data_IF_690665867156
#
_entry.id   IF_690665867156
#
_cell.length_a   1.000
_cell.length_b   1.000
_cell.length_c   1.000
_cell.angle_alpha   90.00
_cell.angle_beta   90.00
_cell.angle_gamma   90.00
#
_symmetry.space_group_name_H-M   'P 1'
#
loop_
_entity.id
_entity.type
_entity.pdbx_description
1 polymer ?
#
# COMPACT_ATOMS: atom_id res chain seq x y z
N UNK A 1 19.04 6.67 -14.10
CA UNK A 1 17.71 6.30 -14.64
C UNK A 1 16.69 6.66 -13.89
N UNK A 2 15.48 5.95 -14.07
CA UNK A 2 14.28 6.19 -13.06
C UNK A 2 14.32 5.79 -12.03
N UNK A 3 15.50 4.45 -11.89
CA UNK A 3 14.82 3.93 -10.11
C UNK A 3 16.08 4.75 -9.25
N UNK A 4 16.65 5.06 -9.37
CA UNK A 4 17.42 6.14 -8.42
C UNK A 4 16.71 6.36 -7.36
N UNK A 5 15.66 6.91 -7.79
CA UNK A 5 14.91 7.71 -6.46
C UNK A 5 14.43 6.85 -5.44
N UNK A 6 13.86 5.55 -6.46
CA UNK A 6 13.28 4.25 -5.73
C UNK A 6 14.71 4.01 -5.02
N UNK A 7 15.72 3.32 -5.47
CA UNK A 7 16.93 2.78 -4.79
C UNK A 7 17.19 3.44 -4.01
N UNK A 8 17.35 4.86 -3.56
CA UNK A 8 17.55 5.61 -3.07
C UNK A 8 16.63 5.82 -1.56
N UNK A 9 15.29 5.00 -1.45
CA UNK A 9 14.40 5.28 -0.95
C UNK A 9 14.33 3.92 -0.01
N UNK A 10 15.21 2.73 -1.00
CA UNK A 10 14.96 1.27 -0.14
C UNK A 10 16.36 1.73 0.82
N UNK A 11 17.24 1.83 0.01
CA UNK A 11 18.55 2.20 1.10
C UNK A 11 18.45 3.18 2.56
N UNK A 12 17.72 3.98 2.30
CA UNK A 12 17.22 4.86 3.94
C UNK A 12 16.25 4.33 4.35
N UNK A 13 14.97 3.33 3.82
CA UNK A 13 13.64 2.94 4.65
C UNK A 13 14.15 1.37 4.13
N UNK A 14 15.43 0.51 4.75
CA UNK A 14 15.27 -0.81 4.27
C UNK A 14 14.28 -1.57 4.71
N UNK A 15 13.68 -2.57 4.05
CA UNK A 15 12.83 -3.36 4.63
C UNK A 15 12.86 -4.47 5.75
N UNK A 16 12.85 -4.31 6.47
CA UNK A 16 13.00 -4.79 7.77
C UNK A 16 12.01 -4.92 9.17
N UNK A 17 10.67 -5.42 8.57
CA UNK A 17 9.76 -5.91 9.46
C UNK A 17 9.03 -7.24 8.63
N UNK A 18 9.29 -8.50 8.89
CA UNK A 18 8.78 -9.56 8.10
C UNK A 18 7.38 -9.86 8.25
N UNK A 19 6.68 -10.63 7.23
CA UNK A 19 5.31 -10.74 7.63
C UNK A 19 4.99 -11.94 7.56
N UNK A 20 3.77 -12.34 8.11
CA UNK A 20 3.46 -13.91 8.53
C UNK A 20 3.29 -14.29 6.78
N UNK A 21 3.08 -14.19 5.93
CA UNK A 21 3.64 -14.32 4.37
C UNK A 21 4.60 -14.83 3.99
N UNK A 22 5.85 -14.12 4.57
CA UNK A 22 7.38 -13.93 4.78
C UNK A 22 7.44 -12.79 3.67
N UNK A 23 6.69 -12.07 3.10
CA UNK A 23 7.28 -10.49 2.69
C UNK A 23 8.52 -9.78 3.57
N UNK A 24 9.25 -9.28 3.33
CA UNK A 24 9.88 -8.31 4.43
C UNK A 24 9.64 -6.61 3.92
N UNK A 25 8.71 -5.96 4.95
CA UNK A 25 8.06 -4.54 4.74
C UNK A 25 9.07 -3.58 5.19
N UNK A 26 8.97 -2.51 4.67
CA UNK A 26 9.86 -1.17 5.38
C UNK A 26 9.12 -0.68 6.42
N UNK A 27 8.23 -0.50 7.23
CA UNK A 27 7.15 -0.25 8.53
C UNK A 27 6.41 -0.83 8.82
N UNK A 28 6.18 -0.90 10.42
CA UNK A 28 5.50 -1.65 11.01
C UNK A 28 3.86 -1.32 10.38
N UNK A 29 3.15 -0.49 10.05
CA UNK A 29 2.46 -0.66 9.53
C UNK A 29 1.57 -1.06 8.32
N UNK A 30 3.17 -1.16 7.25
CA UNK A 30 2.61 -2.43 6.24
C UNK A 30 2.54 -3.56 6.99
N UNK A 31 3.75 -3.74 7.50
CA UNK A 31 3.46 -5.22 7.86
C UNK A 31 1.41 -5.55 8.76
N UNK A 32 1.47 -4.25 9.14
CA UNK A 32 0.30 -4.42 10.02
C UNK A 32 -0.93 -5.10 8.99
N UNK A 33 -0.80 -4.02 7.86
CA UNK A 33 -1.58 -4.54 6.69
C UNK A 33 -1.40 -5.55 6.03
N UNK A 34 -0.33 -6.26 5.96
CA UNK A 34 0.62 -7.12 4.63
C UNK A 34 -0.52 -8.24 5.84
N UNK A 35 -0.27 -8.53 7.18
CA UNK A 35 -0.55 -9.59 7.57
C UNK A 35 -2.06 -9.57 7.79
N UNK A 36 -2.70 -8.52 7.65
CA UNK A 36 -4.13 -8.52 7.35
C UNK A 36 -4.69 -9.01 6.05
N UNK A 37 -3.97 -8.61 5.31
CA UNK A 37 -4.11 -9.47 3.73
C UNK A 37 -4.23 -10.44 4.03
N UNK A 38 -3.07 -10.92 4.69
CA UNK A 38 -2.96 -12.65 4.35
C UNK A 38 -3.80 -13.60 5.18
N UNK A 39 -4.11 -12.98 6.73
CA UNK A 39 -5.17 -13.58 7.19
C UNK A 39 -6.50 -13.48 6.64
N UNK A 40 -6.66 -12.62 6.09
CA UNK A 40 -8.06 -12.39 5.14
C UNK A 40 -8.09 -13.60 3.93
N UNK A 41 -6.55 -14.20 3.43
CA UNK A 41 -6.72 -14.86 2.46
C UNK A 41 -6.68 -13.96 0.85
N UNK A 42 -6.42 -12.97 1.29
CA UNK A 42 -6.28 -11.73 -0.40
C UNK A 42 -5.20 -12.19 -0.81
N UNK A 43 -4.77 -13.15 -1.90
CA UNK A 43 -3.74 -12.99 -2.73
C UNK A 43 -3.35 -11.20 -2.77
N UNK A 44 -2.01 -10.78 -2.67
CA UNK A 44 -1.64 -9.34 -2.89
C UNK A 44 -0.05 -9.69 -3.35
N UNK A 45 0.82 -8.29 -3.73
CA UNK A 45 1.89 -8.07 -4.00
C UNK A 45 2.25 -6.92 -2.88
N UNK A 46 3.66 -6.59 -2.78
CA UNK A 46 4.18 -5.47 -1.97
C UNK A 46 5.23 -4.80 -3.10
N UNK A 47 4.75 -3.76 -3.22
CA UNK A 47 5.63 -2.38 -3.76
C UNK A 47 5.41 -3.11 -5.19
N UNK A 48 4.36 -2.61 -5.56
CA UNK A 48 3.72 -3.04 -6.73
C UNK A 48 3.86 -1.45 -7.79
N UNK A 49 5.00 -1.71 -9.27
CA UNK A 49 4.96 -0.45 -10.13
C UNK A 49 3.72 -0.47 -10.26
N UNK A 50 2.99 0.68 -10.44
CA UNK A 50 2.02 0.80 -11.29
C UNK A 50 2.47 0.56 -13.05
N UNK A 51 1.27 0.32 -14.09
CA UNK A 51 1.98 -0.29 -15.60
C UNK A 51 1.59 1.29 -16.02
N UNK A 52 2.44 2.32 -16.08
CA UNK A 52 2.17 3.35 -16.36
C UNK A 52 3.47 4.02 -16.70
N UNK A 53 3.63 4.89 -17.36
CA UNK A 53 4.68 5.97 -17.87
C UNK A 53 5.63 6.41 -16.47
N UNK A 54 4.82 6.65 -15.58
CA UNK A 54 5.59 7.33 -13.88
C UNK A 54 5.71 6.59 -13.21
N UNK A 55 7.22 6.72 -12.88
CA UNK A 55 7.78 5.73 -11.74
C UNK A 55 7.08 5.94 -10.36
N UNK A 56 6.00 5.05 -10.35
CA UNK A 56 5.10 5.13 -9.05
C UNK A 56 5.09 3.76 -8.65
N UNK A 57 4.92 3.69 -7.51
CA UNK A 57 5.10 2.22 -6.63
C UNK A 57 3.82 2.18 -5.56
N UNK A 58 2.62 1.44 -5.19
CA UNK A 58 1.59 1.47 -4.37
C UNK A 58 2.56 0.69 -3.35
N UNK A 59 1.97 -0.02 -2.27
CA UNK A 59 2.76 0.13 -1.30
C UNK A 59 1.50 -1.92 -1.32
N UNK A 60 0.17 -1.95 -1.70
CA UNK A 60 0.10 -3.14 -1.97
C UNK A 60 -0.71 -3.02 -2.83
N UNK A 61 -1.12 -4.29 -4.18
CA UNK A 61 -1.74 -4.38 -5.22
C UNK A 61 -2.50 -6.09 -5.00
N UNK A 62 -4.08 -6.02 -5.24
CA UNK A 62 -5.04 -7.01 -4.76
C UNK A 62 -5.39 -7.30 -6.58
N UNK A 63 -4.81 -8.37 -6.78
CA UNK A 63 -4.85 -8.52 -8.17
C UNK A 63 -6.86 -9.28 -8.47
N UNK A 64 -7.63 -9.79 -7.57
CA UNK A 64 -8.75 -9.54 -7.18
C UNK A 64 -9.47 -8.20 -7.24
N UNK A 65 -10.34 -7.66 -8.22
CA UNK A 65 -10.85 -6.85 -8.05
C UNK A 65 -9.76 -5.22 -8.80
N UNK A 66 -8.66 -5.58 -8.47
CA UNK A 66 -7.72 -4.62 -8.86
C UNK A 66 -7.67 -3.14 -8.56
N UNK A 67 -7.11 -3.90 -7.41
CA UNK A 67 -7.07 -2.88 -6.40
C UNK A 67 -5.60 -2.18 -5.49
N UNK A 68 -5.52 -0.81 -5.65
CA UNK A 68 -4.14 -0.93 -4.99
C UNK A 68 -4.55 -0.45 -3.38
N UNK A 69 -3.61 -0.59 -2.11
CA UNK A 69 -3.57 -0.16 -1.37
C UNK A 69 -2.53 0.70 -0.91
N UNK A 70 -2.45 1.91 -0.77
CA UNK A 70 -2.22 2.65 0.04
C UNK A 70 -1.39 3.49 1.28
N UNK A 71 -0.52 3.14 1.35
CA UNK A 71 -0.27 3.38 3.35
C UNK A 71 0.54 4.74 3.01
N UNK A 72 0.07 5.84 4.04
CA UNK A 72 0.45 6.88 4.00
C UNK A 72 2.09 7.33 5.49
N UNK A 73 1.10 6.14 6.28
CA UNK A 73 2.68 6.64 7.09
C UNK A 73 3.98 5.48 7.06
N UNK A 74 4.78 5.93 7.90
CA UNK A 74 5.92 5.11 7.93
C UNK A 74 6.67 5.26 9.81
N UNK A 75 7.57 4.70 9.99
CA UNK A 75 7.92 3.99 11.76
C UNK A 75 8.46 5.21 11.98
N UNK A 76 8.95 6.44 11.14
CA UNK A 76 9.71 8.23 11.13
C UNK A 76 8.67 9.30 11.08
N UNK A 77 7.45 8.61 10.78
CA UNK A 77 6.33 9.49 10.64
C UNK A 77 5.06 9.51 9.72
N UNK A 78 4.38 10.43 9.39
CA UNK A 78 3.55 10.62 7.96
C UNK A 78 4.05 11.26 7.12
N UNK A 79 3.21 10.83 5.40
CA UNK A 79 3.86 11.32 4.51
C UNK A 79 2.99 12.65 4.24
N UNK A 80 3.73 13.63 3.33
CA UNK A 80 3.18 15.56 3.52
C UNK A 80 1.73 15.36 2.77
N UNK A 81 1.06 15.93 2.89
CA UNK A 81 -0.23 16.42 2.19
C UNK A 81 0.23 16.62 0.58
N UNK A 82 0.85 17.34 0.72
CA UNK A 82 1.58 17.71 -1.02
C UNK A 82 1.64 16.25 -1.98
N UNK A 83 2.63 15.35 -1.13
CA UNK A 83 3.25 14.25 -1.29
C UNK A 83 1.72 13.58 -2.03
N UNK A 84 0.93 13.18 -0.79
CA UNK A 84 -0.69 12.69 -1.03
C UNK A 84 -1.12 12.86 -2.27
N UNK A 85 -1.44 14.60 -2.57
CA UNK A 85 -1.99 14.88 -3.60
C UNK A 85 -1.79 14.74 -5.01
N UNK A 86 -0.17 14.94 -5.15
CA UNK A 86 0.29 14.26 -6.30
C UNK A 86 0.31 13.20 -6.99
N UNK A 87 0.43 12.24 -5.57
CA UNK A 87 0.43 10.61 -6.04
C UNK A 87 -0.87 10.06 -5.68
N UNK A 88 -1.70 10.63 -5.14
CA UNK A 88 -3.44 10.32 -5.64
C UNK A 88 -4.09 10.94 -6.88
N UNK A 89 -3.52 12.10 -7.43
CA UNK A 89 -3.77 12.70 -8.91
C UNK A 89 -3.52 11.62 -9.91
N UNK A 90 -2.30 10.70 -9.60
CA UNK A 90 -1.56 9.95 -11.04
C UNK A 90 -2.75 8.51 -10.82
N UNK A 91 -3.18 8.22 -9.68
CA UNK A 91 -4.45 7.07 -9.50
C UNK A 91 -5.72 7.62 -10.03
N UNK A 92 -6.16 8.90 -10.16
CA UNK A 92 -7.49 9.06 -10.54
C UNK A 92 -7.32 9.27 -12.18
N UNK A 93 -5.97 9.94 -12.85
CA UNK A 93 -5.64 10.27 -13.88
C UNK A 93 -6.07 8.98 -14.96
N UNK A 94 -5.18 7.81 -14.29
CA UNK A 94 -5.17 6.29 -15.15
C UNK A 94 -6.69 5.66 -14.34
N UNK A 95 -7.20 5.97 -13.58
CA UNK A 95 -8.48 5.61 -13.19
C UNK A 95 -8.48 4.14 -12.34
N UNK A 96 -7.75 3.69 -11.58
CA UNK A 96 -7.07 2.80 -10.65
C UNK A 96 -7.96 3.08 -9.64
N UNK A 97 -8.15 1.87 -9.12
CA UNK A 97 -9.25 1.99 -8.01
C UNK A 97 -7.63 1.97 -6.57
N UNK A 98 -8.23 2.53 -5.64
CA UNK A 98 -7.22 2.98 -4.58
C UNK A 98 -7.97 3.13 -3.36
N UNK A 99 -7.35 2.57 -2.48
CA UNK A 99 -7.87 2.31 -0.81
C UNK A 99 -6.61 3.21 -0.24
N UNK A 100 -6.88 3.77 0.47
CA UNK A 100 -6.07 5.16 1.43
C UNK A 100 -5.76 4.72 2.69
N UNK A 101 -4.98 4.33 3.06
CA UNK A 101 -4.49 4.02 5.00
C UNK A 101 -3.48 4.64 5.47
N UNK A 102 -4.39 5.76 6.50
CA UNK A 102 -3.27 6.58 7.18
C UNK A 102 -2.88 5.34 8.54
N UNK A 103 -1.76 6.89 9.20
CA UNK A 103 -1.01 5.93 10.53
C UNK A 103 -1.75 5.26 11.67
N UNK A 104 -2.86 6.01 12.02
CA UNK A 104 -3.99 5.91 12.95
C UNK A 104 -4.97 4.96 12.43
N UNK A 105 -4.89 4.42 11.23
CA UNK A 105 -6.24 3.64 11.02
C UNK A 105 -5.50 1.86 10.91
N UNK A 106 -4.07 1.94 11.10
CA UNK A 106 -3.72 0.75 11.30
C UNK A 106 -4.19 -0.47 12.83
N UNK A 107 -4.38 0.58 13.27
CA UNK A 107 -5.34 -0.19 14.99
C UNK A 107 -6.96 -0.49 14.30
N UNK A 108 -7.52 -0.20 13.34
CA UNK A 108 -8.73 -0.39 12.94
C UNK A 108 -8.90 -1.17 11.43
N UNK A 109 -7.87 -2.28 11.14
CA UNK A 109 -7.65 -2.72 10.07
C UNK A 109 -9.28 -3.59 9.72
N UNK A 110 -9.39 -4.20 10.76
CA UNK A 110 -10.61 -5.03 10.54
C UNK A 110 -12.50 -4.43 10.51
N UNK A 111 -11.92 -3.17 10.83
CA UNK A 111 -13.06 -2.33 10.29
C UNK A 111 -13.11 -1.23 8.95
N UNK A 112 -12.01 -0.97 9.12
CA UNK A 112 -11.56 -0.42 7.70
C UNK A 112 -11.41 -0.95 6.38
N UNK A 113 -10.83 -1.58 6.45
CA UNK A 113 -10.56 -2.91 5.18
C UNK A 113 -11.31 -3.39 4.64
N UNK A 114 -12.34 -3.96 5.52
CA UNK A 114 -13.64 -4.89 4.76
C UNK A 114 -14.40 -3.93 4.03
N UNK A 115 -14.72 -2.89 5.20
CA UNK A 115 -15.66 -1.53 4.32
C UNK A 115 -14.97 -0.91 2.88
N UNK A 116 -13.59 -0.95 2.68
CA UNK A 116 -13.26 -0.58 1.85
C UNK A 116 -13.12 -1.13 0.81
N UNK A 117 -12.56 -2.92 1.32
CA UNK A 117 -12.93 -3.57 -0.17
C UNK A 117 -13.94 -3.82 -0.51
N UNK A 118 -15.35 -4.03 0.20
CA UNK A 118 -16.45 -3.83 -0.57
C UNK A 118 -16.71 -3.30 -1.33
N UNK A 119 -16.79 -1.68 -1.59
CA UNK A 119 -16.36 -0.61 -2.86
C UNK A 119 -15.75 -0.91 -3.87
N UNK A 120 -15.17 -2.04 -4.01
CA UNK A 120 -14.79 -3.24 -4.83
C UNK A 120 -14.79 -4.56 -5.56
N UNK A 121 -15.73 -4.83 -4.87
CA UNK A 121 -16.54 -5.97 -4.84
C UNK A 121 -15.82 -6.78 -4.37
N UNK A 122 -14.86 -7.13 -3.28
CA UNK A 122 -13.92 -7.78 -2.66
C UNK A 122 -14.42 -8.30 -1.27
N UNK A 123 -14.82 -9.17 -0.89
CA UNK A 123 -15.42 -9.66 0.28
C UNK A 123 -14.71 -10.10 0.72
N UNK A 124 -13.63 -9.85 2.12
CA UNK A 124 -12.80 -10.31 3.15
C UNK A 124 -13.65 -11.63 4.02
N UNK A 125 -14.80 -11.27 4.74
CA UNK A 125 -15.28 -12.40 5.62
C UNK A 125 -16.49 -12.88 4.97
#
# INVERSE_FOLDING_TARGET
STDKSFSSFQQKFAAKHRTSDGHYVRSKGEMLIDNWLYMAGLVHAYERKLPIEEMVYSNFYLPKGRVYIQFWGSDTGTTSEKTKIEKRAVYLKYGFHLIEIESEDVDQLDTILPKELRRFGIRAY
#
